data_IF_253699771605
#
_entry.id   IF_253699771605
#
_cell.length_a   1.000
_cell.length_b   1.000
_cell.length_c   1.000
_cell.angle_alpha   90.00
_cell.angle_beta   90.00
_cell.angle_gamma   90.00
#
_symmetry.space_group_name_H-M   'P 1'
#
loop_
_entity.id
_entity.type
_entity.pdbx_description
1 polymer ?
#
# COMPACT_ATOMS: atom_id res chain seq x y z
N UNK A 1 -1.80 0.60 -21.18
CA UNK A 1 -1.28 -0.14 -19.69
C UNK A 1 -2.06 -0.78 -18.67
N UNK A 2 -2.54 -1.90 -18.77
CA UNK A 2 -3.49 -2.35 -17.88
C UNK A 2 -2.67 -2.69 -16.33
N UNK A 3 -3.13 -1.54 -15.24
CA UNK A 3 -2.96 -1.40 -14.20
C UNK A 3 -3.26 -2.12 -13.18
N UNK A 4 -2.84 -3.47 -13.19
CA UNK A 4 -3.28 -4.62 -12.59
C UNK A 4 -3.38 -4.12 -10.61
N UNK A 5 -4.08 -3.32 -10.36
CA UNK A 5 -4.78 -2.73 -9.04
C UNK A 5 -5.28 -4.33 -8.00
N UNK A 6 -4.60 -4.85 -7.41
CA UNK A 6 -4.81 -5.64 -6.30
C UNK A 6 -6.46 -4.65 -5.79
N UNK A 7 -7.16 -5.43 -5.63
CA UNK A 7 -8.96 -5.46 -5.29
C UNK A 7 -9.29 -6.25 -4.15
N UNK A 8 -9.01 -5.39 -2.55
CA UNK A 8 -9.49 -5.84 -1.78
C UNK A 8 -11.14 -6.18 -1.50
N UNK A 9 -11.89 -7.14 -1.30
CA UNK A 9 -13.16 -7.43 -1.12
C UNK A 9 -13.41 -8.26 -0.22
N UNK A 10 -14.63 -7.51 0.82
CA UNK A 10 -14.89 -8.34 2.13
C UNK A 10 -16.32 -7.83 1.91
N UNK A 11 -16.78 -9.37 2.11
CA UNK A 11 -18.48 -9.31 2.50
C UNK A 11 -19.13 -9.08 0.95
N UNK A 12 -19.57 -10.70 0.70
CA UNK A 12 -20.32 -10.52 -0.75
C UNK A 12 -21.59 -11.03 0.09
N UNK A 13 -22.72 -10.43 -0.69
CA UNK A 13 -23.97 -10.74 -0.43
C UNK A 13 -24.32 -10.69 -2.13
N UNK A 14 -26.03 -11.41 -2.18
CA UNK A 14 -26.73 -11.45 -3.18
C UNK A 14 -26.97 -10.28 -4.29
N UNK A 15 -26.55 -9.00 -3.35
CA UNK A 15 -26.50 -7.91 -4.19
C UNK A 15 -25.18 -7.30 -4.57
N UNK A 16 -24.08 -7.98 -4.21
CA UNK A 16 -22.54 -7.62 -4.52
C UNK A 16 -21.58 -7.98 -3.50
N UNK A 17 -20.13 -7.50 -4.11
CA UNK A 17 -19.32 -7.68 -3.13
C UNK A 17 -19.00 -6.06 -2.63
N UNK A 18 -18.58 -5.86 -1.55
CA UNK A 18 -17.96 -4.20 -1.43
C UNK A 18 -16.20 -4.08 -1.99
N UNK A 19 -15.86 -3.49 -2.36
CA UNK A 19 -14.63 -3.17 -3.37
C UNK A 19 -13.92 -2.40 -2.66
N UNK A 20 -12.37 -2.18 -2.58
CA UNK A 20 -11.57 -1.28 -2.37
C UNK A 20 -10.02 -1.40 -3.02
N UNK A 21 -10.08 -0.60 -4.09
CA UNK A 21 -8.76 0.07 -4.91
C UNK A 21 -7.56 0.55 -4.98
N UNK A 22 -6.72 0.30 -4.73
CA UNK A 22 -5.30 0.52 -3.83
C UNK A 22 -4.57 1.60 -5.41
N UNK A 23 -5.19 2.12 -6.29
CA UNK A 23 -4.66 2.62 -7.07
C UNK A 23 -3.33 2.15 -8.09
N UNK A 24 -3.14 1.24 -7.62
CA UNK A 24 -1.99 -0.05 -8.94
C UNK A 24 -0.70 0.01 -7.51
N UNK A 25 -1.10 0.07 -6.56
CA UNK A 25 -0.07 -0.25 -5.37
C UNK A 25 -0.13 -1.61 -4.97
N UNK A 26 0.54 -2.68 -5.09
CA UNK A 26 0.49 -4.40 -4.21
C UNK A 26 -0.24 -3.94 -2.62
N UNK A 27 -1.03 -4.39 -2.57
CA UNK A 27 -1.25 -4.38 -0.92
C UNK A 27 -0.59 -5.62 -0.61
N UNK A 28 -0.22 -5.07 0.62
CA UNK A 28 1.22 -6.16 1.36
C UNK A 28 0.71 -7.00 2.60
N UNK A 29 -0.20 -5.92 3.68
CA UNK A 29 -1.10 -6.08 4.90
C UNK A 29 -2.56 -5.29 5.08
N UNK A 30 -3.18 -6.28 5.60
CA UNK A 30 -4.72 -5.85 6.45
C UNK A 30 -4.81 -6.02 7.38
N UNK A 31 -4.61 -4.67 8.20
CA UNK A 31 -5.43 -4.90 9.84
C UNK A 31 -6.80 -4.24 10.08
N UNK A 32 -7.61 -5.20 10.62
CA UNK A 32 -9.15 -5.00 11.24
C UNK A 32 -8.84 -4.76 12.70
N UNK A 33 -9.85 -3.49 12.60
CA UNK A 33 -9.86 -2.49 13.90
C UNK A 33 -11.45 -2.53 14.00
N UNK A 34 -12.11 -3.71 14.61
CA UNK A 34 -13.41 -3.74 15.30
C UNK A 34 -14.13 -2.54 15.72
N UNK A 35 -13.06 -2.33 16.80
CA UNK A 35 -13.10 -1.42 17.89
C UNK A 35 -13.55 0.26 17.72
N UNK A 36 -12.87 0.51 16.43
CA UNK A 36 -13.10 1.56 16.05
C UNK A 36 -13.75 1.38 14.00
N UNK A 37 -14.31 0.39 13.79
CA UNK A 37 -14.74 0.50 12.60
C UNK A 37 -14.11 0.74 11.76
N UNK A 38 -12.56 0.16 11.53
CA UNK A 38 -11.69 0.61 10.53
C UNK A 38 -11.29 -0.50 9.83
N UNK A 39 -10.44 -0.59 8.46
CA UNK A 39 -9.88 -1.57 7.76
C UNK A 39 -8.35 -0.28 7.56
N UNK A 40 -7.16 -1.17 7.92
CA UNK A 40 -6.09 -0.65 8.19
C UNK A 40 -5.42 -1.68 6.77
N UNK A 41 -4.74 -0.90 5.82
CA UNK A 41 -4.65 -1.49 4.36
C UNK A 41 -3.09 -0.99 4.37
N UNK A 42 -1.95 -1.58 4.08
CA UNK A 42 -0.27 -1.47 4.16
C UNK A 42 -0.12 -1.71 2.70
N UNK A 43 0.79 -1.06 2.23
CA UNK A 43 0.45 -1.09 0.94
C UNK A 43 2.44 -0.56 0.31
N UNK A 44 2.57 -0.65 -0.47
CA UNK A 44 4.45 -0.21 -0.81
C UNK A 44 4.24 1.42 -0.59
N UNK A 45 4.99 1.86 0.52
CA UNK A 45 5.13 3.13 1.14
C UNK A 45 3.49 4.08 1.10
N UNK A 46 2.73 3.22 1.16
CA UNK A 46 1.29 3.75 1.88
C UNK A 46 0.58 3.00 2.45
N UNK A 47 -0.65 3.63 3.42
CA UNK A 47 -1.03 3.28 4.73
C UNK A 47 -2.55 4.09 4.00
N UNK A 48 -3.32 3.18 4.32
CA UNK A 48 -5.10 3.30 3.92
C UNK A 48 -5.56 3.47 4.90
N UNK A 49 -6.60 4.04 5.80
CA UNK A 49 -7.66 4.25 6.57
C UNK A 49 -8.94 3.71 6.13
N UNK A 50 -9.38 2.81 6.00
CA UNK A 50 -11.07 2.49 4.88
C UNK A 50 -12.11 2.55 6.42
N UNK A 51 -13.05 2.68 6.27
CA UNK A 51 -13.99 2.47 7.27
C UNK A 51 -14.52 0.83 7.05
N UNK A 52 -14.77 0.00 7.96
CA UNK A 52 -14.49 -1.77 8.02
C UNK A 52 -16.09 -1.70 6.94
N UNK A 53 -16.95 -1.38 7.46
CA UNK A 53 -18.54 -1.16 6.59
C UNK A 53 -18.71 -0.82 5.18
N UNK A 54 -17.98 -0.12 4.63
CA UNK A 54 -17.92 0.24 3.01
C UNK A 54 -16.89 0.20 2.34
N UNK A 55 -16.12 -0.01 2.93
CA UNK A 55 -14.25 0.07 2.60
C UNK A 55 -14.22 1.10 1.65
N UNK A 56 -14.73 2.23 2.02
CA UNK A 56 -14.27 4.01 1.46
C UNK A 56 -13.32 4.58 2.27
N UNK A 57 -12.70 5.53 1.36
CA UNK A 57 -11.70 6.29 2.69
C UNK A 57 -12.77 7.58 3.20
N UNK A 58 -12.52 7.85 4.32
CA UNK A 58 -13.90 8.63 5.17
C UNK A 58 -13.46 10.35 4.57
N UNK A 59 -12.45 9.95 3.97
CA UNK A 59 -11.79 11.51 3.60
C UNK A 59 -9.82 10.86 2.85
N UNK A 60 -10.14 11.52 1.46
CA UNK A 60 -9.00 10.99 0.82
C UNK A 60 -7.68 11.52 1.13
N UNK A 61 -7.26 12.96 1.61
CA UNK A 61 -6.68 13.58 2.30
C UNK A 61 -6.13 13.07 3.46
N UNK A 62 -7.05 12.76 4.57
CA UNK A 62 -6.55 12.19 5.79
C UNK A 62 -6.35 10.66 6.10
N UNK A 63 -7.03 10.27 5.10
CA UNK A 63 -6.88 8.50 5.47
C UNK A 63 -5.76 7.44 4.30
N UNK A 64 -5.28 8.71 3.72
CA UNK A 64 -4.07 8.23 3.42
C UNK A 64 -2.84 8.87 3.78
N UNK A 65 -2.00 7.71 4.36
CA UNK A 65 -0.20 8.37 4.70
C UNK A 65 0.55 7.97 3.86
N UNK A 66 1.35 8.72 3.13
CA UNK A 66 2.20 8.72 2.12
C UNK A 66 3.30 8.01 3.78
N UNK A 67 4.39 6.81 3.11
CA UNK A 67 5.33 6.52 3.81
C UNK A 67 7.00 6.66 2.82
N UNK A 68 6.69 7.58 2.46
CA UNK A 68 8.20 7.54 1.63
C UNK A 68 9.79 7.62 2.15
N UNK A 69 10.48 6.62 1.94
CA UNK A 69 11.86 6.46 2.29
C UNK A 69 12.86 7.84 2.52
N UNK A 70 13.51 8.26 3.59
CA UNK A 70 13.74 9.64 3.43
C UNK A 70 14.76 8.97 2.03
N UNK A 71 15.14 10.64 1.58
CA UNK A 71 16.06 10.79 0.24
C UNK A 71 17.32 9.82 0.69
N UNK A 72 17.73 10.07 1.99
CA UNK A 72 19.26 9.18 2.17
C UNK A 72 19.35 7.64 2.23
N UNK A 73 17.89 7.25 2.49
CA UNK A 73 17.70 5.78 3.13
C UNK A 73 17.76 5.05 1.48
N UNK A 74 16.87 5.77 0.52
CA UNK A 74 17.07 5.89 -1.17
C UNK A 74 18.36 5.75 -1.94
N UNK A 75 19.30 6.31 -1.37
CA UNK A 75 20.24 7.03 -1.85
C UNK A 75 21.05 5.60 -1.64
N UNK A 76 20.79 5.45 -0.35
CA UNK A 76 22.20 4.40 0.50
C UNK A 76 21.59 2.96 -0.57
N UNK A 77 20.57 2.55 -0.64
CA UNK A 77 19.59 1.57 -0.86
C UNK A 77 19.95 1.26 -2.64
N UNK A 78 20.42 2.23 -3.27
CA UNK A 78 20.15 2.47 -4.96
C UNK A 78 21.78 2.61 -5.10
N UNK A 79 22.39 2.35 -4.10
CA UNK A 79 24.23 2.24 -4.14
C UNK A 79 24.46 1.01 -4.08
N UNK A 80 23.84 -0.01 -2.94
CA UNK A 80 24.03 -1.51 -3.00
C UNK A 80 23.77 -1.81 -4.14
N UNK A 81 22.37 -1.82 -5.22
CA UNK A 81 22.14 -2.25 -5.93
C UNK A 81 23.31 -2.10 -7.46
N UNK A 82 23.64 -0.79 -7.61
CA UNK A 82 24.84 -0.52 -8.15
C UNK A 82 26.33 -0.62 -8.17
N UNK A 83 26.35 -2.05 -7.25
CA UNK A 83 27.34 -2.55 -6.79
C UNK A 83 29.09 -2.12 -7.65
N UNK A 84 30.02 -1.42 -6.97
CA UNK A 84 31.02 -0.92 -7.32
C UNK A 84 31.30 -2.54 -7.74
N UNK A 85 31.77 -2.49 -9.14
CA UNK A 85 32.71 -3.56 -9.57
C UNK A 85 33.98 -3.21 -9.18
N UNK A 86 34.11 -4.18 -8.25
CA UNK A 86 35.31 -3.97 -7.57
C UNK A 86 36.36 -4.67 -8.46
N UNK A 87 37.08 -3.92 -9.64
CA UNK A 87 38.01 -4.01 -10.81
C UNK A 87 39.19 -4.84 -9.76
N UNK A 88 38.85 -5.90 -9.98
CA UNK A 88 40.54 -6.75 -9.61
C UNK A 88 41.14 -6.17 -10.91
N UNK A 89 42.36 -5.35 -10.66
CA UNK A 89 43.34 -4.43 -11.00
C UNK A 89 44.14 -5.57 -10.71
N UNK A 90 45.20 -6.15 -12.03
CA UNK A 90 45.59 -7.29 -11.30
C UNK A 90 47.03 -7.38 -10.53
#
# INVERSE_FOLDING_TARGET
MAICGLSLHLGCTKRGCVKFHSNGTNIEEILIDERNNQLIVGAKNLLFRLELTTLQLPSVQNDRVALHPSREALEACLSLGQGKSLTTSP
#
